data_IF_292648876942
#
_entry.id   IF_292648876942
#
_cell.length_a   1.000
_cell.length_b   1.000
_cell.length_c   1.000
_cell.angle_alpha   90.00
_cell.angle_beta   90.00
_cell.angle_gamma   90.00
#
_symmetry.space_group_name_H-M   'P 1'
#
loop_
_entity.id
_entity.type
_entity.pdbx_description
1 polymer ?
#
# COMPACT_ATOMS: atom_id res chain seq x y z
N UNK A 1 17.72 -18.35 23.56
CA UNK A 1 16.56 -17.11 22.32
C UNK A 1 17.26 -16.09 22.27
N UNK A 2 17.99 -15.35 23.26
CA UNK A 2 18.50 -14.23 23.22
C UNK A 2 19.55 -14.39 21.81
N UNK A 3 20.55 -15.48 21.18
CA UNK A 3 21.23 -15.18 20.28
C UNK A 3 20.76 -14.87 19.29
N UNK A 4 19.35 -16.11 19.13
CA UNK A 4 18.70 -16.30 17.81
C UNK A 4 17.91 -14.85 17.74
N UNK A 5 17.90 -14.10 18.22
CA UNK A 5 17.24 -12.65 18.16
C UNK A 5 17.44 -11.59 17.57
N UNK A 6 19.24 -11.96 18.28
CA UNK A 6 20.03 -10.96 18.12
C UNK A 6 20.41 -11.33 16.42
N UNK A 7 20.58 -12.31 16.10
CA UNK A 7 20.82 -12.83 14.87
C UNK A 7 20.09 -12.51 13.39
N UNK A 8 19.03 -12.89 13.71
CA UNK A 8 17.89 -12.59 13.15
C UNK A 8 17.80 -10.77 12.80
N UNK A 9 17.93 -10.19 14.09
CA UNK A 9 18.15 -8.50 14.00
C UNK A 9 18.97 -8.13 13.13
N UNK A 10 20.35 -8.46 13.12
CA UNK A 10 21.39 -8.05 12.21
C UNK A 10 21.55 -9.01 11.06
N UNK A 11 20.32 -9.72 10.81
CA UNK A 11 19.97 -9.68 9.57
C UNK A 11 19.02 -9.06 8.71
N UNK A 12 17.33 -8.39 9.04
CA UNK A 12 17.21 -7.37 8.66
C UNK A 12 18.02 -5.99 8.44
N UNK A 13 18.58 -5.83 9.53
CA UNK A 13 19.42 -4.33 9.30
C UNK A 13 20.19 -4.59 8.10
N UNK A 14 21.57 -5.54 7.81
CA UNK A 14 22.25 -5.76 6.95
C UNK A 14 21.67 -5.71 5.27
N UNK A 15 20.50 -6.18 5.47
CA UNK A 15 19.30 -6.58 4.09
C UNK A 15 18.96 -4.77 3.60
N UNK A 16 18.61 -4.11 5.26
CA UNK A 16 18.35 -2.61 4.91
C UNK A 16 19.32 -1.78 4.61
N UNK A 17 20.47 -2.15 4.96
CA UNK A 17 21.96 -1.07 4.65
C UNK A 17 21.93 -1.82 3.17
N UNK A 18 21.98 -2.83 2.41
CA UNK A 18 22.28 -2.99 1.27
C UNK A 18 21.23 -2.28 0.13
N UNK A 19 20.14 -2.19 0.78
CA UNK A 19 18.96 -0.74 -0.10
C UNK A 19 19.15 0.24 -0.08
N UNK A 20 20.10 1.03 1.11
CA UNK A 20 20.99 2.02 1.61
C UNK A 20 19.57 2.95 2.72
N UNK A 21 18.96 1.93 3.28
CA UNK A 21 17.75 2.78 4.36
C UNK A 21 18.15 3.73 5.45
N UNK A 22 17.40 4.53 5.61
CA UNK A 22 17.65 5.41 6.23
C UNK A 22 17.37 4.72 7.63
N UNK A 23 17.43 5.56 9.21
CA UNK A 23 17.44 4.64 10.52
C UNK A 23 16.10 4.18 10.48
N UNK A 24 15.00 5.29 10.14
CA UNK A 24 13.87 5.28 10.29
C UNK A 24 13.15 4.18 9.43
N UNK A 25 13.95 3.82 8.36
CA UNK A 25 13.37 2.26 7.37
C UNK A 25 13.80 1.04 8.44
N UNK A 26 15.03 1.23 8.63
CA UNK A 26 15.82 0.51 9.62
C UNK A 26 14.89 -0.08 10.66
N UNK A 27 14.26 1.15 11.35
CA UNK A 27 12.91 0.91 12.86
C UNK A 27 11.99 0.07 12.03
N UNK A 28 11.61 0.92 10.93
CA UNK A 28 10.04 0.09 10.17
C UNK A 28 10.07 -1.44 10.27
N UNK A 29 11.37 -2.23 9.38
CA UNK A 29 11.78 -3.01 9.22
C UNK A 29 11.87 -4.33 10.50
N UNK A 30 12.37 -3.52 11.24
CA UNK A 30 12.55 -4.42 12.79
C UNK A 30 10.92 -4.51 13.20
N UNK A 31 10.27 -3.35 13.38
CA UNK A 31 8.81 -3.33 13.88
C UNK A 31 8.05 -4.14 13.39
N UNK A 32 8.15 -4.38 11.46
CA UNK A 32 7.58 -5.37 10.91
C UNK A 32 8.13 -6.52 11.28
N UNK A 33 9.15 -7.07 11.44
CA UNK A 33 9.78 -8.23 11.82
C UNK A 33 9.56 -8.87 13.31
N UNK A 34 8.69 -7.42 14.15
CA UNK A 34 8.29 -8.54 15.86
C UNK A 34 9.30 -7.91 16.79
N UNK A 35 10.79 -7.42 16.08
CA UNK A 35 11.69 -7.14 16.93
C UNK A 35 11.87 -6.25 18.16
N UNK A 36 10.82 -5.13 17.99
CA UNK A 36 10.74 -4.07 18.69
C UNK A 36 9.61 -4.57 20.19
N UNK A 37 8.68 -5.75 19.91
CA UNK A 37 7.66 -5.93 20.81
C UNK A 37 7.86 -6.71 21.45
N UNK A 38 6.90 -7.01 22.85
CA UNK A 38 7.08 -8.07 23.70
C UNK A 38 7.32 -9.43 23.08
N UNK A 39 8.33 -10.36 23.79
CA UNK A 39 8.03 -11.84 23.29
C UNK A 39 6.22 -11.72 23.58
N UNK A 40 5.48 -11.35 24.08
CA UNK A 40 4.23 -11.40 24.46
C UNK A 40 3.72 -11.75 23.17
N UNK A 41 3.54 -10.09 22.71
CA UNK A 41 2.81 -9.12 21.53
C UNK A 41 3.10 -9.61 20.51
N UNK A 42 4.33 -9.83 20.28
CA UNK A 42 4.93 -10.83 19.22
C UNK A 42 3.98 -12.11 18.95
N UNK A 43 4.22 -13.12 20.22
CA UNK A 43 3.49 -14.48 20.16
C UNK A 43 1.89 -14.36 19.39
N UNK A 44 0.88 -13.25 20.16
CA UNK A 44 -0.23 -12.94 19.65
C UNK A 44 -0.37 -12.69 18.13
N UNK A 45 0.80 -11.47 17.70
CA UNK A 45 0.64 -10.84 16.90
C UNK A 45 0.39 -12.34 15.70
N UNK A 46 1.54 -13.40 16.01
CA UNK A 46 1.63 -14.57 15.29
C UNK A 46 0.30 -15.29 15.21
N UNK A 47 -0.03 -15.48 15.97
CA UNK A 47 -1.64 -16.35 16.08
C UNK A 47 -2.66 -15.59 15.85
N UNK A 48 -2.41 -14.46 15.67
CA UNK A 48 -4.01 -14.09 15.46
C UNK A 48 -3.42 -13.95 13.21
N UNK A 49 -2.24 -13.33 12.89
CA UNK A 49 -1.84 -14.04 11.74
C UNK A 49 -2.04 -15.11 11.24
N UNK A 50 -2.01 -16.27 11.57
CA UNK A 50 -2.06 -17.93 11.86
C UNK A 50 -4.30 -17.87 11.48
N UNK A 51 -4.82 -17.39 12.37
CA UNK A 51 -6.05 -17.38 12.10
C UNK A 51 -6.96 -16.59 11.21
N UNK A 52 -6.15 -15.48 10.69
CA UNK A 52 -6.66 -14.57 9.95
C UNK A 52 -6.50 -15.61 8.38
N UNK A 53 -5.50 -16.28 8.12
CA UNK A 53 -5.02 -16.90 7.44
C UNK A 53 -6.20 -18.67 6.86
N UNK A 54 -5.89 -19.01 8.34
CA UNK A 54 -6.82 -20.08 8.14
C UNK A 54 -8.90 -19.38 8.51
N UNK A 55 -9.19 -18.61 8.64
CA UNK A 55 -10.62 -18.24 8.54
C UNK A 55 -10.53 -17.62 6.85
N UNK A 56 -9.15 -17.02 6.42
CA UNK A 56 -9.28 -16.50 4.87
C UNK A 56 -9.75 -18.21 3.99
N UNK A 57 -9.30 -18.79 4.43
CA UNK A 57 -8.80 -20.48 3.64
C UNK A 57 -10.60 -20.87 3.79
N UNK A 58 -11.05 -21.06 5.00
CA UNK A 58 -12.70 -21.00 5.29
C UNK A 58 -13.35 -20.38 4.36
N UNK A 59 -13.41 -18.89 4.37
CA UNK A 59 -14.19 -18.16 3.05
C UNK A 59 -14.05 -18.67 1.94
N UNK A 60 -12.69 -18.76 1.49
CA UNK A 60 -12.32 -19.40 0.07
C UNK A 60 -13.40 -20.98 0.13
N UNK A 61 -13.07 -21.55 0.39
CA UNK A 61 -13.67 -22.80 0.60
C UNK A 61 -14.90 -22.83 0.77
N UNK A 62 -15.88 -21.94 1.48
CA UNK A 62 -17.46 -22.14 1.51
C UNK A 62 -17.49 -21.28 0.13
N UNK A 63 -17.00 -20.41 -0.41
CA UNK A 63 -17.45 -20.11 -1.69
C UNK A 63 -17.28 -21.02 -2.79
N UNK A 64 -16.31 -22.09 -2.86
CA UNK A 64 -15.79 -22.58 -3.79
C UNK A 64 -16.96 -24.02 -3.56
N UNK A 65 -17.29 -24.12 -2.68
CA UNK A 65 -18.53 -25.64 -2.16
C UNK A 65 -19.63 -25.13 -2.93
N UNK A 66 -20.44 -23.43 -3.09
CA UNK A 66 -21.30 -23.08 -3.26
C UNK A 66 -21.06 -22.24 -4.78
N UNK A 67 -21.57 -23.44 -5.54
CA UNK A 67 -21.49 -22.94 -6.65
C UNK A 67 -23.23 -23.18 -7.49
N UNK A 68 -23.45 -22.46 -8.53
CA UNK A 68 -24.89 -22.62 -9.06
C UNK A 68 -25.00 -23.46 -9.92
N UNK A 69 -25.80 -24.39 -9.84
CA UNK A 69 -26.17 -25.61 -10.94
C UNK A 69 -26.23 -24.85 -12.43
N UNK A 70 -25.91 -25.48 -13.37
CA UNK A 70 -26.11 -25.03 -14.56
C UNK A 70 -26.66 -25.15 -15.47
N UNK A 71 -28.39 -25.67 -15.54
CA UNK A 71 -29.35 -25.57 -15.42
C UNK A 71 -30.58 -24.90 -14.86
N UNK A 72 -30.14 -24.93 -13.33
CA UNK A 72 -31.53 -24.39 -12.75
C UNK A 72 -30.81 -23.28 -11.72
N UNK A 73 -31.28 -22.14 -11.38
CA UNK A 73 -31.46 -20.66 -10.48
C UNK A 73 -31.24 -21.38 -9.01
N UNK A 74 -30.47 -22.53 -8.65
CA UNK A 74 -30.07 -23.39 -7.36
C UNK A 74 -28.60 -23.18 -7.15
N UNK A 75 -28.35 -22.91 -5.93
CA UNK A 75 -27.13 -23.73 -5.58
C UNK A 75 -26.98 -25.05 -4.96
N UNK A 76 -25.70 -25.87 -5.65
CA UNK A 76 -25.79 -27.04 -6.00
C UNK A 76 -25.46 -27.79 -4.61
N UNK A 77 -24.96 -26.66 -3.15
CA UNK A 77 -24.82 -27.30 -2.07
C UNK A 77 -25.33 -26.88 -1.06
N UNK A 78 -26.58 -26.14 -1.01
CA UNK A 78 -27.58 -25.87 -0.06
C UNK A 78 -29.10 -25.89 -0.83
N UNK A 79 -29.02 -26.13 -1.87
CA UNK A 79 -30.61 -26.47 -2.85
C UNK A 79 -31.43 -25.24 -2.58
N UNK A 80 -30.55 -24.38 -2.67
CA UNK A 80 -31.33 -22.73 -2.22
C UNK A 80 -31.74 -21.91 -3.42
N UNK A 81 -32.08 -20.79 -3.52
CA UNK A 81 -31.88 -19.93 -4.76
C UNK A 81 -30.91 -19.25 -4.88
N UNK A 82 -30.53 -19.19 -6.46
CA UNK A 82 -29.03 -18.52 -6.59
C UNK A 82 -29.31 -16.99 -6.72
N UNK A 83 -28.45 -16.61 -6.03
CA UNK A 83 -27.24 -16.65 -5.16
C UNK A 83 -27.81 -17.10 -3.68
N UNK A 84 -27.55 -18.00 -3.33
CA UNK A 84 -27.87 -18.59 -1.90
C UNK A 84 -27.29 -17.87 -0.85
N UNK A 85 -27.88 -17.59 0.69
CA UNK A 85 -27.66 -16.47 1.26
C UNK A 85 -26.28 -17.23 1.64
N UNK A 86 -25.65 -18.26 1.60
CA UNK A 86 -24.41 -18.41 2.07
C UNK A 86 -23.03 -17.18 1.11
N UNK A 87 -23.41 -17.32 -0.20
CA UNK A 87 -22.90 -16.75 -1.16
C UNK A 87 -23.00 -15.34 -0.98
N UNK A 88 -24.29 -15.15 -0.58
CA UNK A 88 -24.79 -13.56 -0.69
C UNK A 88 -24.01 -12.91 0.61
N UNK A 89 -24.16 -13.49 1.66
CA UNK A 89 -23.20 -12.87 2.84
C UNK A 89 -21.76 -12.77 2.62
N UNK A 90 -21.08 -13.95 2.04
CA UNK A 90 -19.67 -13.71 1.34
C UNK A 90 -19.83 -12.44 0.54
N UNK A 91 -20.41 -12.34 -0.48
CA UNK A 91 -20.64 -11.23 -1.53
C UNK A 91 -20.74 -10.02 -0.66
N UNK A 92 -21.39 -9.73 0.45
CA UNK A 92 -21.34 -8.43 1.16
C UNK A 92 -20.51 -8.11 2.29
N UNK A 93 -19.83 -9.31 2.44
CA UNK A 93 -18.85 -9.19 3.48
C UNK A 93 -17.52 -8.57 2.19
N UNK A 94 -17.52 -8.81 1.14
CA UNK A 94 -16.53 -8.43 0.39
C UNK A 94 -17.13 -7.18 -0.22
N UNK A 95 -18.77 -6.62 -0.43
CA UNK A 95 -18.79 -5.47 -1.24
C UNK A 95 -18.83 -4.39 -0.13
N UNK A 96 -18.07 -4.16 0.95
CA UNK A 96 -17.44 -2.86 1.34
C UNK A 96 -17.55 -2.34 0.45
N UNK A 97 -18.18 -0.92 0.48
CA UNK A 97 -18.72 -0.14 -0.65
C UNK A 97 -17.11 0.49 -0.96
N UNK A 98 -16.53 0.78 -2.46
CA UNK A 98 -15.34 1.07 -2.90
C UNK A 98 -14.84 2.17 -1.94
N UNK A 99 -15.75 3.37 -1.34
CA UNK A 99 -15.54 4.07 -0.52
C UNK A 99 -15.11 3.80 1.18
N UNK A 100 -15.95 2.89 2.07
CA UNK A 100 -15.61 2.32 2.84
C UNK A 100 -14.16 1.36 2.60
N UNK A 101 -13.59 0.69 1.61
CA UNK A 101 -12.69 0.37 1.14
C UNK A 101 -11.30 1.86 1.06
N UNK A 102 -11.49 2.90 0.78
CA UNK A 102 -10.68 3.79 0.19
C UNK A 102 -11.21 4.47 1.97
N UNK A 103 -11.77 4.40 2.27
CA UNK A 103 -11.73 5.13 3.73
C UNK A 103 -11.02 4.09 4.60
N UNK A 104 -10.94 2.90 4.92
CA UNK A 104 -10.13 1.98 5.47
C UNK A 104 -8.54 2.02 5.29
N UNK A 105 -8.21 2.21 3.98
CA UNK A 105 -6.99 2.79 3.52
C UNK A 105 -6.03 3.92 3.94
N UNK A 106 -7.18 4.81 3.92
CA UNK A 106 -6.55 6.04 4.48
C UNK A 106 -6.67 6.08 6.05
N UNK A 107 -7.38 5.50 6.84
CA UNK A 107 -7.38 5.18 8.03
C UNK A 107 -5.73 4.31 8.61
N UNK A 108 -5.42 3.35 7.87
CA UNK A 108 -4.61 2.73 8.04
C UNK A 108 -3.22 3.28 7.60
N UNK A 109 -3.15 4.50 6.80
CA UNK A 109 -2.00 5.59 6.69
C UNK A 109 -1.87 6.28 8.28
N UNK A 110 -2.93 7.00 8.81
CA UNK A 110 -3.16 7.53 9.78
C UNK A 110 -2.39 6.72 10.73
N UNK A 111 -3.29 5.21 10.77
CA UNK A 111 -2.69 4.30 12.31
C UNK A 111 -1.20 4.07 11.46
N UNK A 112 -0.10 4.16 10.96
CA UNK A 112 1.17 3.70 10.62
C UNK A 112 2.08 5.25 11.14
N UNK A 113 1.42 6.41 11.34
CA UNK A 113 1.60 7.47 11.50
C UNK A 113 2.21 8.36 10.08
N UNK A 114 1.30 8.03 9.59
CA UNK A 114 1.48 8.71 7.73
C UNK A 114 0.47 9.74 8.12
N UNK A 115 0.84 10.79 8.15
CA UNK A 115 -0.56 12.12 7.96
C UNK A 115 -0.85 12.11 6.48
N UNK A 116 -2.45 12.47 6.18
CA UNK A 116 -2.51 12.13 5.11
C UNK A 116 -3.26 13.81 4.70
N UNK A 117 -2.77 14.60 3.77
CA UNK A 117 -3.19 15.58 3.35
C UNK A 117 -4.01 15.61 1.92
N UNK A 118 -5.64 16.42 1.75
CA UNK A 118 -6.08 15.92 0.53
C UNK A 118 -6.24 18.06 0.64
N UNK A 119 -5.22 18.26 -0.77
CA UNK A 119 -5.33 19.54 -1.61
C UNK A 119 -6.70 19.52 -2.52
N UNK A 120 -7.39 21.07 -2.39
CA UNK A 120 -8.37 21.44 -2.96
C UNK A 120 -8.28 20.83 -4.85
N UNK A 121 -7.18 20.74 -5.47
CA UNK A 121 -6.94 20.21 -6.45
C UNK A 121 -6.90 18.52 -6.63
N UNK A 122 -7.72 18.04 -5.61
CA UNK A 122 -7.52 16.63 -5.69
C UNK A 122 -6.07 15.88 -5.06
N UNK A 123 -4.79 16.71 -5.30
CA UNK A 123 -3.77 15.69 -4.52
C UNK A 123 -3.67 15.20 -2.92
N UNK A 124 -3.15 13.83 -2.84
CA UNK A 124 -3.20 13.03 -1.76
C UNK A 124 -1.90 12.88 -1.44
N UNK A 125 -1.31 13.63 -0.27
CA UNK A 125 -0.07 13.90 0.12
C UNK A 125 0.20 13.77 1.00
N UNK A 126 1.59 12.88 1.40
CA UNK A 126 2.03 12.39 2.47
C UNK A 126 3.43 14.27 2.83
N UNK A 127 2.93 15.50 4.08
CA UNK A 127 3.47 16.38 3.69
C UNK A 127 5.19 16.10 4.50
N UNK A 128 5.22 14.92 4.96
CA UNK A 128 6.77 14.83 5.20
C UNK A 128 7.77 13.57 4.30
N UNK A 129 6.59 12.77 3.20
CA UNK A 129 7.00 11.84 2.42
C UNK A 129 7.55 12.20 0.84
N UNK A 130 8.46 11.51 0.39
CA UNK A 130 8.38 11.61 -0.98
C UNK A 130 7.25 11.16 -1.97
N UNK A 131 6.39 10.23 -1.45
CA UNK A 131 5.59 9.49 -2.03
C UNK A 131 4.18 10.49 -2.19
N UNK A 132 3.28 10.63 -3.26
CA UNK A 132 2.27 11.42 -3.26
C UNK A 132 1.08 10.53 -4.52
N UNK A 133 -0.07 10.79 -4.08
CA UNK A 133 -0.69 10.29 -5.19
C UNK A 133 -1.61 11.66 -5.96
N UNK A 134 -1.62 11.79 -7.18
CA UNK A 134 -2.37 12.65 -8.02
C UNK A 134 -3.41 12.18 -9.44
N UNK A 135 -3.88 12.94 -9.53
CA UNK A 135 -5.30 12.84 -10.87
C UNK A 135 -4.99 13.13 -11.89
N UNK A 136 -3.85 11.76 -13.12
CA UNK A 136 -4.10 12.30 -14.23
C UNK A 136 -4.86 13.09 -14.99
N UNK A 137 -5.04 14.19 -15.39
CA UNK A 137 -6.03 14.52 -16.50
C UNK A 137 -5.68 13.99 -17.73
N UNK A 138 -4.76 13.38 -18.19
CA UNK A 138 -4.24 13.56 -19.40
C UNK A 138 -4.38 11.74 -19.51
N UNK A 139 -4.16 10.68 -17.98
CA UNK A 139 -4.35 9.53 -18.34
C UNK A 139 -6.04 9.36 -17.42
N UNK A 140 -6.59 10.15 -17.35
CA UNK A 140 -7.74 9.84 -16.63
C UNK A 140 -7.93 8.86 -15.69
N UNK A 141 -7.07 8.85 -14.74
CA UNK A 141 -6.58 7.77 -13.40
C UNK A 141 -5.63 8.56 -12.23
N UNK A 142 -6.02 8.32 -11.33
CA UNK A 142 -4.72 8.37 -10.10
C UNK A 142 -3.98 7.95 -10.44
N UNK A 143 -2.59 8.50 -10.07
CA UNK A 143 -1.34 7.34 -10.01
C UNK A 143 -0.37 8.08 -8.99
N UNK A 144 0.27 7.24 -8.43
CA UNK A 144 1.28 7.28 -7.55
C UNK A 144 2.88 7.62 -8.22
N UNK A 145 2.75 9.23 -7.37
CA UNK A 145 3.87 9.64 -7.72
C UNK A 145 5.37 10.09 -6.84
N UNK A 146 6.70 9.94 -7.39
CA UNK A 146 8.08 10.27 -6.38
C UNK A 146 8.10 11.30 -6.52
N UNK A 147 8.16 12.38 -5.63
CA UNK A 147 8.97 13.76 -5.78
C UNK A 147 10.18 13.33 -6.37
N UNK A 148 11.52 12.03 -6.81
CA UNK A 148 12.64 12.20 -6.87
C UNK A 148 12.36 11.61 -8.13
N UNK A 149 11.19 11.01 -8.52
CA UNK A 149 10.68 10.72 -9.98
C UNK A 149 10.52 12.60 -10.60
N UNK A 150 11.45 13.39 -10.48
CA UNK A 150 11.41 14.33 -11.55
C UNK A 150 11.47 13.79 -13.30
N UNK A 151 10.48 13.39 -13.75
CA UNK A 151 10.77 12.60 -15.15
C UNK A 151 11.78 13.41 -16.00
N UNK A 152 13.25 12.89 -15.40
CA UNK A 152 14.29 12.80 -16.71
C UNK A 152 14.32 11.60 -16.94
N UNK A 153 14.40 10.42 -16.96
CA UNK A 153 14.14 9.10 -17.37
C UNK A 153 13.47 8.97 -18.50
N UNK A 154 12.41 9.59 -19.54
CA UNK A 154 12.02 9.62 -20.30
C UNK A 154 12.44 10.83 -21.52
N UNK A 155 13.05 11.66 -21.26
CA UNK A 155 13.86 12.88 -21.78
C UNK A 155 14.63 12.41 -22.81
N UNK A 156 14.58 12.45 -24.12
CA UNK A 156 15.72 12.55 -24.85
C UNK A 156 16.97 13.69 -24.22
N UNK A 157 18.31 13.32 -24.52
CA UNK A 157 19.24 14.15 -23.76
C UNK A 157 19.03 15.97 -24.24
N UNK A 158 18.47 15.84 -25.99
CA UNK A 158 18.17 17.47 -26.05
C UNK A 158 17.34 17.80 -25.47
N UNK A 159 16.36 17.18 -24.99
CA UNK A 159 14.81 17.59 -24.39
C UNK A 159 15.15 17.97 -23.33
N UNK A 160 16.17 17.14 -21.94
CA UNK A 160 16.87 17.35 -21.04
C UNK A 160 17.28 18.77 -21.13
N UNK A 161 17.97 18.90 -21.87
CA UNK A 161 18.99 20.31 -22.78
C UNK A 161 18.11 21.50 -22.75
N UNK A 162 16.79 21.41 -23.13
CA UNK A 162 15.97 22.35 -23.70
C UNK A 162 15.67 22.66 -22.34
N UNK A 163 15.25 21.40 -21.38
CA UNK A 163 14.28 21.90 -20.11
C UNK A 163 15.09 22.59 -19.14
N UNK A 164 16.31 22.41 -18.98
CA UNK A 164 17.67 22.80 -18.14
C UNK A 164 17.62 24.42 -18.90
N UNK A 165 17.77 24.70 -19.83
CA UNK A 165 17.56 26.31 -20.19
C UNK A 165 16.68 26.99 -20.00
N UNK A 166 15.36 26.17 -20.44
CA UNK A 166 14.22 26.80 -19.84
C UNK A 166 14.32 27.11 -18.18
N UNK A 167 14.59 26.34 -17.62
CA UNK A 167 14.57 26.57 -16.05
C UNK A 167 16.10 27.47 -15.72
N UNK A 168 16.22 27.66 -16.25
CA UNK A 168 18.11 28.58 -16.41
C UNK A 168 17.57 29.89 -16.69
N UNK A 169 16.17 30.39 -17.73
CA UNK A 169 15.96 31.25 -17.98
C UNK A 169 14.67 31.87 -17.05
N UNK A 170 14.33 31.35 -16.82
CA UNK A 170 12.98 31.74 -15.65
C UNK A 170 13.84 31.85 -14.20
N UNK A 171 14.78 31.20 -13.90
CA UNK A 171 15.54 31.90 -12.70
C UNK A 171 16.11 33.20 -12.72
N UNK A 172 16.73 33.31 -14.02
CA UNK A 172 17.12 34.12 -14.37
C UNK A 172 16.43 35.81 -14.51
N UNK A 173 15.17 35.57 -14.97
CA UNK A 173 14.13 36.26 -15.14
C UNK A 173 13.20 36.46 -13.38
N UNK A 174 13.01 35.44 -12.73
CA UNK A 174 13.05 35.84 -11.20
C UNK A 174 13.93 36.54 -10.52
N UNK A 175 15.00 36.68 -10.99
CA UNK A 175 15.76 37.53 -9.92
C UNK A 175 17.21 36.80 -9.26
N UNK A 176 16.86 35.31 -9.67
CA UNK A 176 17.75 34.64 -8.69
C UNK A 176 19.14 34.70 -9.32
N UNK A 177 19.75 35.37 -8.75
CA UNK A 177 21.75 34.55 -8.50
C UNK A 177 21.85 33.15 -8.24
N UNK A 178 22.27 32.60 -8.97
CA UNK A 178 22.66 30.80 -8.70
C UNK A 178 24.42 31.25 -8.36
N UNK A 179 24.44 30.44 -7.36
CA UNK A 179 25.98 30.90 -7.25
C UNK A 179 26.89 29.70 -8.23
#
# INVERSE_FOLDING_TARGET
>A
MIAKRINAAAGVIARAMETRQTAAGIAVALSAAGMLQSPETAAEAERLRTQVTKLEQQVANAGALHIPHADSRHCQHDGGQWPCPTVSALGEASSASLWKRVTDALNALVATGIPVHVEPDGHISNPSGAEHIEWSRAAGRWRLVHDDETDETLLTAEQAEARRLDYRARMRAAGGDLP
#
